data_IF_999256298633
#
_entry.id   IF_999256298633
#
_cell.length_a   1.000
_cell.length_b   1.000
_cell.length_c   1.000
_cell.angle_alpha   90.00
_cell.angle_beta   90.00
_cell.angle_gamma   90.00
#
_symmetry.space_group_name_H-M   'P 1'
#
loop_
_entity.id
_entity.type
_entity.pdbx_description
1 polymer ?
#
# COMPACT_ATOMS: atom_id res chain seq x y z
N UNK A 1 9.24 -11.33 14.45
CA UNK A 1 9.96 -10.69 13.27
C UNK A 1 9.04 -9.02 14.29
N UNK A 2 7.38 -9.50 14.12
CA UNK A 2 6.78 -7.60 14.54
C UNK A 2 7.37 -7.28 16.08
N UNK A 3 7.74 -8.24 16.45
CA UNK A 3 8.35 -7.50 17.62
C UNK A 3 9.57 -7.31 18.46
N UNK A 4 10.29 -7.79 16.93
CA UNK A 4 11.67 -7.17 16.97
C UNK A 4 11.49 -5.65 16.04
N UNK A 5 10.78 -5.54 15.00
CA UNK A 5 10.41 -4.45 14.33
C UNK A 5 10.13 -3.37 14.99
N UNK A 6 8.73 -3.75 15.81
CA UNK A 6 8.04 -2.76 16.72
C UNK A 6 9.30 -1.92 18.13
N UNK A 7 10.27 -2.87 18.60
CA UNK A 7 11.28 -2.29 19.48
C UNK A 7 11.93 -1.62 18.65
N UNK A 8 12.47 -1.74 17.81
CA UNK A 8 13.90 -0.86 17.18
C UNK A 8 13.27 -0.07 16.70
N UNK A 9 11.90 -0.02 15.80
CA UNK A 9 11.56 1.74 15.35
C UNK A 9 10.24 2.34 15.93
N UNK A 10 9.89 1.87 17.02
CA UNK A 10 8.80 1.83 18.01
C UNK A 10 7.42 2.59 16.94
N UNK A 11 6.32 2.84 17.61
CA UNK A 11 5.23 3.16 16.61
C UNK A 11 5.36 4.12 15.44
N UNK A 12 4.62 3.76 13.98
CA UNK A 12 5.22 4.49 12.51
C UNK A 12 4.33 5.33 12.88
N UNK A 13 2.90 5.18 13.24
CA UNK A 13 1.62 6.27 12.72
C UNK A 13 1.37 6.19 11.34
N UNK A 14 1.72 5.41 10.44
CA UNK A 14 1.41 5.51 8.95
C UNK A 14 -0.10 4.86 9.01
N UNK A 15 -0.75 6.06 7.92
CA UNK A 15 0.04 6.61 6.70
C UNK A 15 -0.16 8.43 6.87
N UNK A 16 0.45 9.06 6.39
CA UNK A 16 0.37 10.37 6.95
C UNK A 16 -0.38 11.10 5.57
N UNK A 17 -1.86 11.09 5.92
CA UNK A 17 -2.95 11.71 5.36
C UNK A 17 -3.82 12.59 6.57
N UNK A 18 -4.77 13.26 5.58
CA UNK A 18 -5.31 14.37 6.25
C UNK A 18 -6.88 13.84 6.19
N UNK A 19 -6.96 13.00 5.51
CA UNK A 19 -8.44 12.63 4.89
C UNK A 19 -8.03 10.77 4.56
N UNK A 20 -9.20 10.46 4.34
CA UNK A 20 -9.71 9.02 3.67
C UNK A 20 -9.59 9.56 2.26
N UNK A 21 -9.63 10.39 1.78
CA UNK A 21 -9.36 10.74 -0.01
C UNK A 21 -8.57 10.95 -0.39
N UNK A 22 -7.68 11.50 0.46
CA UNK A 22 -6.26 11.65 0.51
C UNK A 22 -5.22 10.10 0.56
N UNK A 23 -5.77 9.20 1.23
CA UNK A 23 -5.12 8.12 0.98
C UNK A 23 -5.43 7.10 -0.13
N UNK A 24 -6.97 7.40 -0.46
CA UNK A 24 -7.13 6.82 -1.62
C UNK A 24 -6.27 7.26 -2.71
N UNK A 25 -6.37 8.79 -3.41
CA UNK A 25 -5.75 9.24 -4.17
C UNK A 25 -4.01 9.24 -4.03
N UNK A 26 -3.29 8.61 -2.48
CA UNK A 26 -1.91 8.66 -2.33
C UNK A 26 -1.71 7.09 -2.95
N UNK A 27 -2.48 6.14 -2.39
CA UNK A 27 -2.44 4.32 -2.95
C UNK A 27 -2.52 4.85 -4.61
N UNK A 28 -3.22 5.32 -5.15
CA UNK A 28 -2.80 5.62 -6.83
C UNK A 28 -1.78 5.93 -7.00
N UNK A 29 -1.17 6.92 -6.28
CA UNK A 29 -0.14 7.61 -7.13
C UNK A 29 1.52 7.35 -6.80
N UNK A 30 1.31 6.67 -5.39
CA UNK A 30 2.19 6.05 -5.16
C UNK A 30 3.15 4.29 -5.79
N UNK A 31 2.17 4.60 -6.64
CA UNK A 31 2.78 3.27 -7.96
C UNK A 31 4.38 3.56 -8.56
N UNK A 32 4.77 2.47 -8.61
CA UNK A 32 6.18 2.96 -9.53
C UNK A 32 6.80 4.46 -9.04
N UNK A 33 6.60 4.88 -8.08
CA UNK A 33 7.37 6.34 -7.83
C UNK A 33 7.71 6.71 -6.91
N UNK A 34 8.28 7.34 -6.05
CA UNK A 34 8.82 7.39 -4.95
C UNK A 34 7.95 8.56 -3.79
N UNK A 35 8.11 8.47 -2.56
CA UNK A 35 6.74 9.01 -1.97
C UNK A 35 7.29 10.68 -2.10
N UNK A 36 8.41 11.31 -2.02
CA UNK A 36 8.51 12.94 -2.45
C UNK A 36 7.68 13.40 -3.63
N UNK A 37 7.89 12.60 -4.77
CA UNK A 37 6.92 12.34 -5.59
C UNK A 37 5.21 12.85 -5.61
N UNK A 38 5.29 11.54 -4.70
CA UNK A 38 3.38 11.83 -4.58
C UNK A 38 3.26 13.07 -3.69
N UNK A 39 3.82 13.55 -2.82
CA UNK A 39 3.65 14.39 -1.96
C UNK A 39 3.66 15.98 -2.87
N UNK A 40 4.40 15.94 -3.60
CA UNK A 40 4.72 17.07 -4.57
C UNK A 40 3.38 17.03 -5.34
N UNK A 41 2.66 16.39 -6.12
CA UNK A 41 1.21 15.89 -6.84
C UNK A 41 -0.18 16.20 -5.73
N UNK A 42 0.43 15.57 -4.88
CA UNK A 42 -0.84 15.92 -3.31
C UNK A 42 -0.73 17.37 -3.34
N UNK A 43 0.32 17.81 -2.94
CA UNK A 43 0.41 19.72 -2.92
C UNK A 43 -0.32 19.91 -4.03
N UNK A 44 0.12 19.87 -5.69
CA UNK A 44 -0.40 19.89 -6.47
C UNK A 44 -2.63 20.19 -6.60
N UNK A 45 -2.73 19.11 -6.49
CA UNK A 45 -3.72 18.59 -6.31
C UNK A 45 -4.45 19.56 -5.12
N UNK A 46 -4.16 19.41 -3.81
CA UNK A 46 -4.61 20.31 -3.03
C UNK A 46 -4.44 22.02 -2.97
N UNK A 47 -3.85 22.87 -3.88
CA UNK A 47 -3.26 23.93 -4.27
C UNK A 47 -4.50 24.31 -5.33
N UNK A 48 -5.32 23.69 -5.99
CA UNK A 48 -6.51 23.65 -6.95
C UNK A 48 -6.93 23.23 -6.73
N UNK A 49 -7.67 22.88 -5.03
CA UNK A 49 -8.84 22.66 -5.06
C UNK A 49 -9.42 21.29 -4.80
N UNK A 50 -8.27 20.56 -5.60
CA UNK A 50 -8.66 19.21 -6.24
C UNK A 50 -8.62 18.35 -5.63
N UNK A 51 -7.80 17.83 -4.32
CA UNK A 51 -7.92 16.67 -3.42
C UNK A 51 -8.93 16.27 -2.30
N UNK A 52 -9.93 16.90 -2.73
CA UNK A 52 -11.49 15.85 -2.93
C UNK A 52 -12.64 15.19 -3.90
N UNK A 53 -13.38 14.77 -3.27
CA UNK A 53 -14.31 14.00 -4.04
C UNK A 53 -14.62 14.89 -4.91
N UNK A 54 -15.35 15.61 -4.69
CA UNK A 54 -16.16 16.92 -5.67
C UNK A 54 -15.03 17.39 -6.41
N UNK A 55 -13.73 18.03 -6.03
CA UNK A 55 -12.96 18.48 -6.52
C UNK A 55 -12.33 17.58 -7.76
N UNK A 56 -11.94 16.62 -7.44
CA UNK A 56 -11.52 15.56 -8.85
C UNK A 56 -12.43 15.26 -9.53
N UNK A 57 -13.95 15.29 -9.04
CA UNK A 57 -15.31 15.18 -10.02
C UNK A 57 -15.41 15.74 -10.97
N UNK A 58 -15.23 17.19 -10.51
CA UNK A 58 -15.17 18.51 -11.87
C UNK A 58 -13.94 18.85 -12.27
N UNK A 59 -12.91 18.35 -11.72
CA UNK A 59 -11.33 18.75 -13.13
C UNK A 59 -11.47 18.00 -14.04
N UNK A 60 -11.15 18.49 -15.29
CA UNK A 60 -11.03 17.72 -16.11
C UNK A 60 -9.71 17.06 -16.28
N UNK A 61 -9.66 16.42 -17.13
CA UNK A 61 -8.80 14.87 -17.35
C UNK A 61 -7.10 15.26 -17.26
N UNK A 62 -7.01 16.42 -18.34
CA UNK A 62 -5.89 16.75 -19.12
C UNK A 62 -5.46 18.04 -17.55
N UNK A 63 -6.39 18.42 -16.66
CA UNK A 63 -5.56 19.35 -15.95
C UNK A 63 -4.95 18.57 -14.86
N UNK A 64 -5.98 17.33 -14.77
CA UNK A 64 -5.35 16.49 -13.84
C UNK A 64 -4.32 15.95 -13.64
N UNK A 65 -3.92 15.20 -15.53
CA UNK A 65 -2.55 14.61 -15.80
C UNK A 65 -1.73 15.68 -15.53
N UNK A 66 -1.87 16.98 -15.88
CA UNK A 66 -1.09 18.04 -15.37
C UNK A 66 -0.33 18.44 -13.76
N UNK A 67 -1.35 18.08 -12.81
CA UNK A 67 -1.48 18.39 -11.79
C UNK A 67 -0.66 16.91 -10.98
N UNK A 68 -0.97 15.78 -11.40
CA UNK A 68 0.09 14.09 -11.01
C UNK A 68 1.29 14.29 -12.05
N UNK A 69 1.37 14.83 -12.80
CA UNK A 69 2.75 14.48 -13.44
C UNK A 69 4.18 14.61 -12.99
N UNK A 70 4.12 14.93 -11.40
CA UNK A 70 5.45 14.46 -10.19
C UNK A 70 5.43 13.36 -10.66
N UNK A 71 3.87 12.78 -10.17
CA UNK A 71 4.05 10.87 -9.36
C UNK A 71 5.08 10.11 -10.86
N UNK A 72 4.82 11.03 -11.60
CA UNK A 72 4.82 9.81 -13.53
C UNK A 72 3.36 8.92 -13.97
N UNK A 73 3.59 8.23 -14.75
CA UNK A 73 2.25 7.63 -15.09
C UNK A 73 1.47 7.83 -15.03
N UNK A 74 1.27 9.42 -15.09
CA UNK A 74 0.02 10.64 -15.12
C UNK A 74 -1.26 10.21 -16.33
N UNK A 75 -0.47 9.45 -17.27
CA UNK A 75 -1.37 9.79 -18.32
C UNK A 75 -2.64 7.88 -18.33
N UNK A 76 -2.06 7.65 -17.32
CA UNK A 76 -2.65 5.87 -16.53
C UNK A 76 -3.15 6.01 -15.48
N UNK A 77 -2.44 6.89 -14.40
CA UNK A 77 -3.37 7.25 -13.09
C UNK A 77 -4.55 8.08 -13.20
N UNK A 78 -4.17 9.09 -13.87
CA UNK A 78 -5.61 9.93 -13.94
C UNK A 78 -6.72 9.62 -14.55
N UNK A 79 -6.45 9.14 -15.80
CA UNK A 79 -7.78 7.79 -15.85
C UNK A 79 -8.74 7.24 -14.94
N UNK A 80 -7.50 6.47 -14.15
CA UNK A 80 -7.78 5.27 -12.87
C UNK A 80 -8.67 6.01 -11.70
N UNK A 81 -7.97 7.35 -11.42
CA UNK A 81 -8.87 7.94 -10.26
C UNK A 81 -10.13 8.67 -10.47
N UNK A 82 -10.56 8.99 -11.61
CA UNK A 82 -11.75 9.57 -12.37
C UNK A 82 -12.85 8.05 -12.55
N UNK A 83 -12.31 6.38 -12.78
CA UNK A 83 -12.85 5.88 -12.88
C UNK A 83 -12.92 5.37 -11.30
N UNK A 84 -12.58 5.61 -10.06
CA UNK A 84 -12.68 5.30 -8.72
C UNK A 84 -14.03 6.28 -8.54
N UNK A 85 -13.61 7.47 -8.42
CA UNK A 85 -14.31 8.55 -8.43
C UNK A 85 -15.84 8.16 -8.94
N UNK A 86 -16.21 7.68 -10.44
CA UNK A 86 -16.92 7.23 -11.25
C UNK A 86 -18.06 6.36 -10.19
N UNK A 87 -16.78 5.31 -9.58
CA UNK A 87 -17.34 4.02 -9.33
C UNK A 87 -18.35 4.66 -7.78
N UNK A 88 -17.52 5.57 -7.41
CA UNK A 88 -18.10 6.05 -6.27
C UNK A 88 -19.20 6.66 -6.13
N UNK A 89 -20.03 7.27 -6.47
CA UNK A 89 -20.64 7.94 -7.67
C UNK A 89 -21.32 7.07 -7.76
N UNK A 90 -21.65 6.00 -9.03
CA UNK A 90 -22.97 4.75 -9.49
C UNK A 90 -22.97 4.15 -8.48
N UNK A 91 -22.46 3.69 -7.95
CA UNK A 91 -22.73 2.69 -6.60
C UNK A 91 -22.57 2.59 -4.99
N UNK A 92 -21.96 4.00 -4.69
CA UNK A 92 -21.82 4.23 -3.37
C UNK A 92 -22.33 6.02 -3.45
N UNK A 93 -23.43 5.81 -3.67
CA UNK A 93 -23.92 7.47 -3.28
C UNK A 93 -22.95 8.63 -3.55
N UNK A 94 -21.48 8.58 -3.85
CA UNK A 94 -20.36 9.66 -3.82
C UNK A 94 -20.03 9.78 -2.22
N UNK A 95 -20.39 8.55 -1.53
CA UNK A 95 -19.56 8.31 -0.33
C UNK A 95 -18.75 7.47 0.32
N UNK A 96 -16.83 7.84 0.94
CA UNK A 96 -16.52 6.85 1.52
C UNK A 96 -17.05 6.00 2.76
N UNK A 97 -17.75 6.63 2.89
CA UNK A 97 -18.70 6.03 4.67
C UNK A 97 -19.37 4.67 3.70
N UNK A 98 -20.30 5.07 2.89
CA UNK A 98 -21.25 4.41 2.83
C UNK A 98 -19.97 2.56 2.08
N UNK A 99 -19.14 3.57 1.01
CA UNK A 99 -17.93 2.45 0.81
C UNK A 99 -17.39 1.38 1.88
N UNK A 100 -17.10 2.25 2.90
CA UNK A 100 -16.63 1.84 4.63
C UNK A 100 -16.93 1.03 4.81
N UNK A 101 -18.77 0.79 4.67
CA UNK A 101 -19.19 0.21 5.29
C UNK A 101 -19.83 -1.41 4.55
N UNK A 102 -19.48 -1.08 3.53
CA UNK A 102 -19.47 -2.65 2.49
C UNK A 102 -18.41 -3.60 2.72
N UNK A 103 -19.33 -4.87 2.50
CA UNK A 103 -18.42 -6.38 3.15
C UNK A 103 -17.10 -5.92 2.48
N UNK A 104 -16.00 -6.27 3.63
CA UNK A 104 -14.36 -6.46 2.76
C UNK A 104 -13.65 -7.21 1.41
N UNK A 105 -14.91 -8.68 1.18
CA UNK A 105 -14.52 -9.29 0.22
C UNK A 105 -15.34 -8.92 -1.11
N UNK A 106 -16.39 -7.93 -1.06
CA UNK A 106 -17.46 -7.47 -1.79
C UNK A 106 -16.73 -6.31 -2.34
N UNK A 107 -16.35 -4.86 -1.38
CA UNK A 107 -15.58 -4.36 -1.94
C UNK A 107 -14.36 -4.50 -2.56
N UNK A 108 -13.37 -5.14 -1.75
CA UNK A 108 -12.19 -6.26 -2.61
C UNK A 108 -12.03 -6.36 -4.14
N UNK A 109 -13.15 -6.85 -4.43
CA UNK A 109 -13.62 -7.82 -5.76
C UNK A 109 -13.97 -5.78 -6.42
N UNK A 110 -14.33 -5.58 -6.06
CA UNK A 110 -15.19 -4.24 -6.75
C UNK A 110 -13.48 -2.98 -7.03
N UNK A 111 -12.84 -2.93 -5.97
CA UNK A 111 -11.68 -2.26 -6.66
C UNK A 111 -10.96 -2.96 -6.94
N UNK A 112 -10.56 -4.45 -7.31
CA UNK A 112 -9.93 -5.29 -8.29
C UNK A 112 -10.08 -5.21 -9.58
N UNK A 113 -11.58 -4.66 -10.00
CA UNK A 113 -12.08 -4.48 -11.11
C UNK A 113 -11.80 -2.99 -11.48
N UNK A 114 -11.53 -2.08 -10.88
CA UNK A 114 -10.93 -0.64 -11.72
C UNK A 114 -9.73 -0.43 -12.39
N UNK A 115 -9.59 -0.02 -13.30
CA UNK A 115 -8.22 0.09 -14.46
C UNK A 115 -7.25 0.54 -13.05
N UNK A 116 -5.73 -0.37 -13.45
CA UNK A 116 -4.75 0.12 -12.77
C UNK A 116 -4.78 -0.56 -11.14
N UNK A 117 -5.64 -1.08 -10.62
CA UNK A 117 -5.72 -1.25 -9.55
C UNK A 117 -5.13 -2.86 -9.20
N UNK A 118 -4.08 -3.49 -8.43
CA UNK A 118 -3.46 -4.39 -7.91
C UNK A 118 -4.12 -4.81 -6.87
N UNK A 119 -3.63 -5.88 -6.11
CA UNK A 119 -3.39 -6.40 -4.63
C UNK A 119 -3.33 -4.92 -3.86
N UNK A 120 -2.13 -4.88 -3.78
CA UNK A 120 -1.42 -4.07 -3.29
C UNK A 120 -2.24 -2.27 -2.85
N UNK A 121 -2.64 -2.28 -3.99
CA UNK A 121 -3.46 -1.26 -3.98
C UNK A 121 -4.84 -1.15 -3.57
N UNK A 122 -5.67 -1.94 -4.02
CA UNK A 122 -6.99 -2.41 -3.15
C UNK A 122 -6.97 -2.34 -1.62
N UNK A 123 -5.75 -3.20 -1.15
CA UNK A 123 -5.71 -3.80 -0.03
C UNK A 123 -4.75 -2.44 0.60
N UNK A 124 -4.45 -1.40 0.11
CA UNK A 124 -3.66 -0.46 0.89
C UNK A 124 -4.84 0.53 1.13
N UNK A 125 -6.10 0.75 0.18
CA UNK A 125 -7.06 1.56 0.23
C UNK A 125 -8.01 0.93 1.33
N UNK A 126 -8.76 -0.20 1.24
CA UNK A 126 -9.31 -0.79 2.31
C UNK A 126 -8.65 -0.59 3.73
N UNK A 127 -7.11 -0.90 3.78
CA UNK A 127 -6.94 -0.83 5.21
C UNK A 127 -6.50 0.58 6.02
N UNK A 128 -5.82 1.47 5.13
CA UNK A 128 -6.09 2.93 5.33
C UNK A 128 -6.62 3.56 4.86
N UNK A 129 -7.79 3.61 3.96
CA UNK A 129 -8.44 4.69 3.87
C UNK A 129 -10.45 4.33 4.85
N UNK A 130 -10.59 3.04 4.22
CA UNK A 130 -11.64 2.57 4.80
C UNK A 130 -11.73 2.14 6.29
N UNK A 131 -10.44 1.25 6.86
CA UNK A 131 -10.06 0.73 7.73
C UNK A 131 -10.65 -0.54 8.55
N UNK A 132 -10.62 -1.08 6.89
CA UNK A 132 -10.93 -2.81 6.94
C UNK A 132 -9.43 -3.76 7.32
N UNK A 133 -10.08 -4.76 8.12
CA UNK A 133 -8.87 -5.59 8.30
C UNK A 133 -8.10 -6.43 7.33
N UNK A 134 -7.29 -5.93 6.58
CA UNK A 134 -6.78 -6.50 5.49
C UNK A 134 -5.16 -6.29 5.65
N UNK A 135 -4.52 -7.49 5.17
CA UNK A 135 -3.26 -7.09 5.24
C UNK A 135 -2.48 -6.71 3.82
N UNK A 136 -1.48 -5.45 4.00
CA UNK A 136 -0.44 -4.92 2.87
C UNK A 136 0.26 -5.85 2.86
N UNK A 137 0.85 -6.15 1.52
CA UNK A 137 2.21 -6.80 0.97
C UNK A 137 2.69 -6.30 0.11
N UNK A 138 3.59 -5.28 0.21
CA UNK A 138 4.72 -4.61 -0.41
C UNK A 138 5.81 -5.47 -1.15
N UNK A 139 6.60 -4.92 -1.98
CA UNK A 139 7.85 -5.48 -2.25
C UNK A 139 9.04 -5.78 -1.52
N UNK A 140 8.99 -4.85 -0.18
CA UNK A 140 9.74 -5.03 1.16
C UNK A 140 9.15 -5.97 1.57
N UNK A 141 8.65 -6.32 1.70
CA UNK A 141 7.68 -7.88 2.73
C UNK A 141 8.04 -8.92 1.69
N UNK A 142 7.93 -8.98 0.32
CA UNK A 142 8.46 -9.88 -0.50
C UNK A 142 10.29 -10.31 -0.51
N UNK A 143 10.84 -9.12 -0.42
CA UNK A 143 12.30 -9.40 -0.37
C UNK A 143 12.40 -10.15 1.13
N UNK A 144 12.11 -9.30 2.13
CA UNK A 144 11.82 -9.80 3.49
C UNK A 144 11.89 -11.48 3.46
N UNK A 145 10.28 -11.73 2.92
CA UNK A 145 10.03 -13.47 2.76
C UNK A 145 10.95 -14.35 1.98
N UNK A 146 11.62 -13.35 1.45
CA UNK A 146 12.41 -14.12 0.40
C UNK A 146 13.66 -14.69 1.01
N UNK A 147 14.26 -13.54 1.44
CA UNK A 147 15.51 -13.54 2.27
C UNK A 147 15.80 -14.15 3.62
N UNK A 148 14.82 -14.58 4.22
CA UNK A 148 14.26 -15.06 5.36
C UNK A 148 13.49 -16.33 5.01
N UNK A 149 13.79 -16.74 4.23
CA UNK A 149 12.94 -17.81 3.80
C UNK A 149 11.43 -18.35 4.70
N UNK A 150 10.16 -17.35 4.53
CA UNK A 150 9.17 -17.71 5.10
C UNK A 150 8.55 -18.63 4.17
N UNK A 151 8.31 -18.29 3.23
CA UNK A 151 7.87 -18.94 2.18
C UNK A 151 8.52 -19.55 1.11
N UNK A 152 8.25 -21.16 0.99
CA UNK A 152 8.60 -22.02 -0.19
C UNK A 152 7.39 -22.81 -1.07
N UNK A 153 7.24 -22.37 -2.49
CA UNK A 153 8.74 -21.33 -2.92
C UNK A 153 8.30 -19.93 -2.56
N UNK A 154 9.65 -19.12 -3.29
CA UNK A 154 9.63 -17.85 -3.15
C UNK A 154 8.49 -17.01 -3.62
N UNK A 155 7.76 -16.25 -2.84
CA UNK A 155 6.43 -15.22 -3.60
C UNK A 155 7.27 -15.16 -5.07
N UNK A 156 6.64 -14.86 -6.53
CA UNK A 156 6.63 -14.08 -7.53
C UNK A 156 6.22 -12.78 -7.43
N UNK A 157 6.68 -11.70 -8.35
CA UNK A 157 6.45 -10.46 -8.34
C UNK A 157 4.86 -10.62 -9.03
N UNK A 158 3.78 -11.43 -8.58
CA UNK A 158 2.49 -11.70 -9.66
C UNK A 158 1.19 -11.22 -8.53
N UNK A 159 0.15 -11.69 -8.79
CA UNK A 159 -0.87 -11.47 -7.90
C UNK A 159 -1.19 -13.02 -7.67
N UNK A 160 -0.47 -14.17 -7.86
CA UNK A 160 -0.42 -15.43 -6.99
C UNK A 160 0.29 -15.15 -5.63
N UNK A 161 1.34 -14.68 -5.81
CA UNK A 161 2.88 -14.17 -5.27
C UNK A 161 2.24 -12.90 -3.96
N UNK A 162 1.53 -12.23 -4.73
CA UNK A 162 1.15 -10.73 -3.42
C UNK A 162 0.23 -11.92 -2.41
N UNK A 163 -0.79 -12.45 -3.12
CA UNK A 163 -2.32 -13.53 -2.16
C UNK A 163 -1.01 -14.10 -1.19
N UNK A 164 -0.51 -15.05 -1.51
CA UNK A 164 0.63 -16.11 -0.63
C UNK A 164 1.12 -14.82 1.07
N UNK A 165 1.73 -14.24 0.04
CA UNK A 165 2.57 -12.93 1.57
C UNK A 165 1.23 -12.54 2.09
N UNK A 166 -0.01 -12.35 1.26
CA UNK A 166 -1.38 -11.95 2.48
C UNK A 166 -1.50 -12.74 3.21
N UNK A 167 -1.52 -14.06 2.66
CA UNK A 167 -2.37 -14.81 3.62
C UNK A 167 -0.94 -15.41 4.83
N UNK A 168 -0.06 -15.22 4.50
CA UNK A 168 1.48 -15.39 5.43
C UNK A 168 1.04 -14.31 6.45
N UNK A 169 0.48 -12.94 6.33
CA UNK A 169 0.75 -12.08 7.35
C UNK A 169 -0.52 -11.93 7.91
N UNK A 170 -1.71 -12.74 7.52
CA UNK A 170 -3.08 -13.44 7.84
C UNK A 170 -2.83 -14.11 8.98
N UNK A 171 -2.24 -15.38 8.92
CA UNK A 171 -1.88 -16.26 9.64
C UNK A 171 -0.87 -16.21 11.02
N UNK A 172 -0.40 -15.21 10.54
CA UNK A 172 0.80 -14.70 11.52
C UNK A 172 0.03 -13.48 12.85
N UNK A 173 -1.20 -13.08 12.40
CA UNK A 173 -1.82 -11.97 13.24
C UNK A 173 -3.68 -12.96 13.47
N UNK A 174 -3.44 -14.18 13.11
CA UNK A 174 -4.38 -14.91 13.48
C UNK A 174 -5.13 -15.13 14.87
N UNK A 175 -4.28 -15.29 15.93
CA UNK A 175 -4.49 -14.99 17.17
C UNK A 175 -4.78 -13.89 17.96
N UNK A 176 -4.87 -12.67 17.19
CA UNK A 176 -4.78 -11.27 17.67
C UNK A 176 -6.57 -10.89 17.65
N UNK A 177 -6.67 -10.72 18.53
CA UNK A 177 -8.38 -9.60 18.47
C UNK A 177 -8.79 -9.36 17.26
N UNK A 178 -9.66 -9.83 16.59
CA UNK A 178 -9.94 -8.82 15.28
C UNK A 178 -10.36 -7.46 15.18
N UNK A 179 -10.69 -6.90 16.23
CA UNK A 179 -10.80 -5.72 16.53
C UNK A 179 -9.28 -4.96 16.39
N UNK A 180 -8.34 -5.54 16.81
CA UNK A 180 -7.16 -4.81 16.74
C UNK A 180 -6.39 -4.98 15.38
N UNK A 181 -6.84 -6.09 14.13
CA UNK A 181 -6.16 -6.68 13.02
C UNK A 181 -5.72 -5.41 12.63
N UNK A 182 -6.84 -4.49 12.23
CA UNK A 182 -6.37 -2.99 11.09
C UNK A 182 -5.80 -2.60 11.88
N UNK A 183 -5.32 -2.13 12.77
CA UNK A 183 -3.83 -1.35 13.44
C UNK A 183 -2.93 -2.48 13.88
N UNK A 184 -2.80 -3.53 13.87
CA UNK A 184 -1.75 -4.64 13.56
C UNK A 184 -1.02 -4.61 12.20
N UNK A 185 -2.00 -4.92 11.57
CA UNK A 185 -1.71 -4.71 9.93
C UNK A 185 -1.38 -3.44 9.22
N UNK A 186 -1.75 -2.59 9.84
CA UNK A 186 -1.33 -0.98 9.91
C UNK A 186 0.03 -1.06 10.03
N UNK A 187 0.40 -1.15 11.38
CA UNK A 187 1.67 -1.24 12.19
C UNK A 187 2.47 -1.74 11.10
N UNK A 188 2.60 -3.45 11.18
CA UNK A 188 3.25 -4.43 10.35
C UNK A 188 3.74 -3.79 9.46
N UNK A 189 2.56 -3.41 8.48
CA UNK A 189 3.33 -2.79 6.77
C UNK A 189 3.96 -1.74 6.87
N UNK A 190 4.11 -0.76 7.86
CA UNK A 190 4.88 0.34 7.87
C UNK A 190 6.00 0.35 8.31
N UNK A 191 6.33 -0.49 9.67
CA UNK A 191 7.48 -1.20 9.94
C UNK A 191 8.56 -2.01 8.92
N UNK A 192 7.40 -3.00 8.41
CA UNK A 192 8.33 -3.33 7.17
C UNK A 192 8.63 -2.56 6.35
N UNK A 193 7.86 -1.55 5.79
CA UNK A 193 8.63 -0.50 5.18
C UNK A 193 9.72 0.20 5.78
N UNK A 194 9.83 0.52 6.90
CA UNK A 194 10.78 1.10 7.58
C UNK A 194 12.61 0.29 7.40
N UNK A 195 11.71 -0.98 8.00
CA UNK A 195 12.98 -2.07 7.91
C UNK A 195 13.71 -2.05 6.49
N UNK A 196 12.61 -2.49 5.47
CA UNK A 196 12.64 -1.99 3.88
C UNK A 196 13.73 -1.39 3.39
N UNK A 197 13.57 0.35 3.76
CA UNK A 197 14.41 1.30 3.05
C UNK A 197 15.80 1.37 3.74
N UNK A 198 15.47 1.11 4.87
CA UNK A 198 17.38 0.84 5.98
C UNK A 198 17.64 -0.33 4.80
N UNK A 199 17.67 -1.67 5.34
CA UNK A 199 17.95 -2.68 5.18
C UNK A 199 17.78 -3.45 4.09
N UNK A 200 16.80 -3.47 3.72
CA UNK A 200 16.40 -4.42 3.10
C UNK A 200 15.60 -3.71 1.38
N UNK A 201 16.26 -3.25 0.91
CA UNK A 201 16.50 -2.32 -0.36
C UNK A 201 16.42 -3.36 -1.21
N UNK A 202 17.11 -3.44 -2.44
CA UNK A 202 17.46 -4.43 -3.76
C UNK A 202 19.05 -5.01 -3.10
N UNK A 203 19.82 -4.58 -3.16
CA UNK A 203 20.97 -4.88 -1.96
C UNK A 203 20.49 -5.00 -0.35
N UNK A 204 20.80 -6.09 0.17
CA UNK A 204 20.48 -6.21 1.45
C UNK A 204 21.97 -5.53 2.45
N UNK A 205 20.92 -4.52 3.28
CA UNK A 205 22.48 -4.23 4.24
C UNK A 205 22.08 -5.20 5.51
N UNK A 206 22.83 -5.82 5.87
CA UNK A 206 22.40 -6.58 7.04
C UNK A 206 22.56 -6.15 8.54
N UNK A 207 23.99 -5.16 8.42
CA UNK A 207 24.46 -4.69 9.46
C UNK A 207 23.50 -3.69 10.37
N UNK A 208 23.72 -3.86 11.58
CA UNK A 208 22.83 -3.59 12.70
C UNK A 208 20.90 -3.59 12.27
N UNK A 209 20.56 -4.32 11.81
CA UNK A 209 19.16 -4.69 10.78
C UNK A 209 19.01 -5.44 12.30
N UNK A 210 17.64 -5.23 12.61
CA UNK A 210 17.10 -6.14 13.90
C UNK A 210 16.31 -7.36 13.64
N UNK A 211 16.48 -7.52 12.14
CA UNK A 211 16.41 -8.55 11.37
C UNK A 211 17.09 -9.75 11.05
N UNK A 212 18.82 -9.24 11.59
CA UNK A 212 19.58 -10.42 11.10
C UNK A 212 19.68 -11.35 11.97
N UNK A 213 19.05 -11.89 13.15
CA UNK A 213 19.57 -13.25 13.50
C UNK A 213 18.11 -13.74 13.06
N UNK A 214 17.74 -13.74 12.31
CA UNK A 214 16.54 -14.35 12.20
C UNK A 214 16.69 -14.89 10.40
N UNK A 215 18.14 -14.77 9.69
CA UNK A 215 18.17 -14.70 8.53
C UNK A 215 19.18 -16.37 8.69
N UNK A 216 18.20 -16.91 7.29
CA UNK A 216 19.29 -18.44 7.40
C UNK A 216 20.64 -18.80 7.23
N UNK A 217 21.09 -18.03 6.57
CA UNK A 217 22.81 -17.80 6.58
C UNK A 217 22.72 -16.29 6.62
N UNK A 218 24.30 -16.08 7.44
CA UNK A 218 25.06 -14.62 7.49
C UNK A 218 25.41 -14.41 6.13
N UNK A 219 24.35 -15.12 4.93
CA UNK A 219 25.21 -14.25 3.87
C UNK A 219 23.94 -13.53 3.22
N UNK A 220 23.97 -12.45 2.80
CA UNK A 220 22.99 -11.37 2.30
C UNK A 220 22.69 -11.78 0.90
N UNK A 221 21.76 -12.70 0.68
CA UNK A 221 21.42 -12.99 -0.80
C UNK A 221 20.88 -11.72 -1.48
N UNK A 222 21.57 -11.63 -2.86
CA UNK A 222 21.08 -10.56 -4.05
C UNK A 222 20.02 -11.08 -4.34
N UNK A 223 19.03 -10.31 -4.30
CA UNK A 223 17.91 -10.71 -5.20
C UNK A 223 18.08 -9.70 -6.10
N UNK A 224 17.79 -10.57 -7.23
CA UNK A 224 18.07 -10.39 -9.04
C UNK A 224 16.98 -8.97 -9.39
N UNK A 225 17.73 -8.37 -9.79
CA UNK A 225 17.17 -7.07 -10.86
C UNK A 225 16.44 -8.08 -11.97
N UNK A 226 15.17 -8.29 -11.90
CA UNK A 226 14.82 -8.15 -13.26
C UNK A 226 13.25 -7.38 -13.01
N UNK A 227 13.64 -6.18 -13.94
CA UNK A 227 13.11 -4.93 -14.08
C UNK A 227 11.80 -5.33 -14.82
#
# INVERSE_FOLDING_TARGET
>A
MHNWLAQAYGPQYWWPAKTAFEVVVGAYLTQNTTWSAVERSLANLRAAGALSIDGLRVLDLDKLQKLIRPSGFYSRKAPALKAFVAMLDDEFSGSLDVLAATETRVLRERLLALPGVGGETADAILLYALGHPVPVADEYLRRIAERHRLLTPVPGRNRKGYESLVQLTRKAFAKDPVADQSRLFNEFHALTVAVGKKHCSVIADCEGCPLAADLPTRKPVRTDRNI
#
